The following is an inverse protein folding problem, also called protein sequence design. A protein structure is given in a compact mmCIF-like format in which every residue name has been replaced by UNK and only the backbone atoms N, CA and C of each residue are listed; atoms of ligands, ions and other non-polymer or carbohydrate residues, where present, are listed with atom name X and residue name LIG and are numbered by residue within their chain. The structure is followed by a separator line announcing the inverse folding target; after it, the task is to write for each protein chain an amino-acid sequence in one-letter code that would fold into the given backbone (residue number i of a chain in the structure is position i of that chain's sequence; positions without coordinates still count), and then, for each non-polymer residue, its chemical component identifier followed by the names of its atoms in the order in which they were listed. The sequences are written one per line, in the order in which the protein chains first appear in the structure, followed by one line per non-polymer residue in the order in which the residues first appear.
data_IF_707151538715
#
_entry.id   IF_707151538715
#
_cell.length_a   1.000
_cell.length_b   1.000
_cell.length_c   1.000
_cell.angle_alpha   90.00
_cell.angle_beta   90.00
_cell.angle_gamma   90.00
#
_symmetry.space_group_name_H-M   'P 1'
#
loop_
_entity.id
_entity.type
_entity.pdbx_description
1 polymer ?
#
# COMPACT_ATOMS: atom_id res chain seq x y z
N UNK A 1 -42.82 10.48 -7.67
CA UNK A 1 -42.76 11.34 -9.36
C UNK A 1 -41.31 11.93 -8.76
N UNK A 2 -40.06 11.75 -9.94
CA UNK A 2 -39.65 11.60 -10.35
C UNK A 2 -37.69 11.41 -10.27
N UNK A 3 -37.11 10.47 -10.33
CA UNK A 3 -35.58 10.82 -10.30
C UNK A 3 -35.10 10.98 -11.52
N UNK A 4 -35.02 12.43 -11.89
CA UNK A 4 -34.19 12.80 -12.96
C UNK A 4 -32.40 12.76 -12.71
N UNK A 5 -32.20 11.70 -13.93
CA UNK A 5 -31.19 12.40 -14.59
C UNK A 5 -29.71 11.51 -14.02
N UNK A 6 -29.64 10.08 -14.23
CA UNK A 6 -28.32 9.61 -14.45
C UNK A 6 -27.80 9.65 -15.32
N UNK A 7 -27.10 11.17 -15.69
CA UNK A 7 -26.76 11.23 -17.16
C UNK A 7 -25.17 11.09 -17.31
N UNK A 8 -24.62 9.76 -17.29
CA UNK A 8 -23.48 9.25 -17.82
C UNK A 8 -23.15 10.17 -19.29
N UNK A 9 -21.77 10.81 -19.14
CA UNK A 9 -21.15 11.80 -19.94
C UNK A 9 -19.90 12.24 -19.49
N UNK A 10 -19.03 11.27 -20.25
CA UNK A 10 -17.65 10.95 -19.84
C UNK A 10 -17.07 11.91 -20.33
N UNK A 11 -15.83 12.02 -19.12
CA UNK A 11 -15.05 13.02 -19.76
C UNK A 11 -13.64 12.93 -18.85
N UNK A 12 -12.83 11.46 -18.85
CA UNK A 12 -11.50 11.43 -18.77
C UNK A 12 -10.96 11.38 -17.17
N UNK A 13 -12.11 12.32 -16.34
CA UNK A 13 -11.77 12.33 -14.63
C UNK A 13 -12.46 11.50 -13.71
N UNK A 14 -11.03 10.32 -13.32
CA UNK A 14 -11.44 9.64 -11.90
C UNK A 14 -12.02 10.12 -10.98
N UNK A 15 -13.57 10.42 -10.88
CA UNK A 15 -14.02 10.98 -9.86
C UNK A 15 -13.73 9.82 -8.33
N UNK A 16 -13.18 10.72 -7.96
CA UNK A 16 -12.89 10.36 -6.05
C UNK A 16 -13.85 9.85 -5.07
N UNK A 17 -14.90 9.29 -5.21
CA UNK A 17 -15.65 9.16 -3.47
C UNK A 17 -16.87 9.36 -4.60
N UNK A 18 -18.61 9.29 -3.79
CA UNK A 18 -19.63 8.85 -3.93
C UNK A 18 -20.37 10.32 -4.23
N UNK A 19 -19.97 12.02 -3.81
CA UNK A 19 -20.11 12.84 -3.59
C UNK A 19 -19.01 13.93 -4.59
N UNK A 20 -20.06 15.32 -4.76
CA UNK A 20 -19.01 16.30 -5.32
C UNK A 20 -18.05 16.57 -4.69
N UNK A 21 -16.68 16.94 -4.88
CA UNK A 21 -16.01 17.57 -3.48
C UNK A 21 -16.54 19.23 -2.67
N UNK A 22 -16.26 19.17 -2.03
CA UNK A 22 -16.37 20.81 -1.07
C UNK A 22 -15.69 21.90 -1.57
N UNK A 23 -14.45 21.44 -2.21
CA UNK A 23 -13.63 22.55 -2.74
C UNK A 23 -12.65 22.48 -3.95
N UNK A 24 -12.67 22.53 -4.67
CA UNK A 24 -11.19 22.66 -6.05
C UNK A 24 -10.16 23.69 -6.39
N UNK A 25 -10.39 24.55 -4.68
CA UNK A 25 -9.19 25.77 -4.74
C UNK A 25 -7.66 24.35 -4.26
N UNK A 26 -6.84 24.83 -4.45
CA UNK A 26 -5.50 24.36 -4.37
C UNK A 26 -5.08 25.46 -3.16
N UNK A 27 -3.68 24.69 -2.66
CA UNK A 27 -3.19 25.59 -1.16
C UNK A 27 -2.80 26.99 -1.43
N UNK A 28 -2.81 27.84 -0.70
CA UNK A 28 -2.11 28.55 -0.58
C UNK A 28 -1.18 28.84 0.05
N UNK A 29 0.17 30.12 -0.37
CA UNK A 29 1.61 29.67 -0.27
C UNK A 29 1.55 30.05 1.39
N UNK A 30 1.05 30.47 2.58
CA UNK A 30 0.44 30.34 3.80
C UNK A 30 0.64 28.52 4.19
N UNK A 31 -0.19 27.66 3.39
CA UNK A 31 -0.74 26.25 3.61
C UNK A 31 0.93 25.33 3.35
N UNK A 32 1.23 25.85 1.95
CA UNK A 32 2.62 25.40 1.95
C UNK A 32 3.67 25.42 3.23
N UNK A 33 3.62 26.56 3.78
CA UNK A 33 4.50 27.28 4.88
C UNK A 33 4.46 25.91 5.95
N UNK A 34 3.09 26.33 6.58
CA UNK A 34 2.31 25.35 7.26
C UNK A 34 2.78 23.85 7.50
N UNK A 35 2.68 23.45 6.00
CA UNK A 35 3.09 22.09 5.56
C UNK A 35 4.38 21.81 5.82
N UNK A 36 5.25 22.57 5.49
CA UNK A 36 6.98 21.97 5.52
C UNK A 36 7.39 22.64 7.72
N UNK A 37 6.29 23.24 7.81
CA UNK A 37 6.02 23.71 9.85
C UNK A 37 6.32 21.94 10.28
N UNK A 38 5.15 21.70 9.60
CA UNK A 38 4.26 20.11 10.03
C UNK A 38 5.20 18.80 9.90
N UNK A 39 5.76 18.96 8.71
CA UNK A 39 6.83 17.41 8.25
C UNK A 39 8.64 17.83 8.98
N UNK A 40 8.82 18.77 9.37
CA UNK A 40 9.75 18.98 10.58
C UNK A 40 9.58 18.85 11.67
N UNK A 41 8.08 19.25 12.36
CA UNK A 41 8.25 18.50 13.35
C UNK A 41 7.99 17.25 13.68
N UNK A 42 7.06 15.98 12.54
CA UNK A 42 7.17 15.08 12.62
C UNK A 42 8.42 14.44 12.13
N UNK A 43 9.28 14.63 11.43
CA UNK A 43 10.51 14.28 11.62
C UNK A 43 11.20 14.79 12.79
N UNK A 44 10.88 15.50 13.63
CA UNK A 44 11.53 15.69 15.07
C UNK A 44 11.50 14.76 16.44
N UNK A 45 10.01 14.51 15.70
CA UNK A 45 9.23 13.46 16.89
C UNK A 45 9.66 11.58 16.73
N UNK A 46 10.54 11.49 15.26
CA UNK A 46 11.11 10.45 14.61
C UNK A 46 9.54 9.61 14.30
N UNK A 47 8.96 10.43 13.86
CA UNK A 47 7.58 9.69 12.82
C UNK A 47 7.95 8.86 11.51
N UNK A 48 8.88 9.04 11.08
CA UNK A 48 9.31 8.59 9.58
C UNK A 48 9.98 7.24 10.05
N UNK A 49 9.96 6.38 9.33
CA UNK A 49 10.87 5.18 8.70
C UNK A 49 12.38 5.60 8.79
N UNK A 50 13.34 4.74 9.37
CA UNK A 50 14.55 5.42 8.62
C UNK A 50 14.63 4.50 7.25
N UNK A 51 15.93 4.59 6.55
CA UNK A 51 15.72 4.15 5.33
C UNK A 51 16.59 2.49 5.65
N UNK A 52 16.75 2.63 6.30
CA UNK A 52 18.08 1.40 7.09
C UNK A 52 16.82 0.20 7.51
N UNK A 53 15.94 1.05 8.03
CA UNK A 53 15.19 -0.09 8.86
C UNK A 53 14.36 -0.63 7.44
N UNK A 54 13.84 0.29 6.10
CA UNK A 54 13.17 -0.03 5.25
C UNK A 54 13.75 -1.23 4.58
N UNK A 55 15.00 -1.34 4.10
CA UNK A 55 15.74 -2.13 3.67
C UNK A 55 15.14 -3.57 4.52
N UNK A 56 15.59 -3.52 5.83
CA UNK A 56 15.49 -4.52 6.83
C UNK A 56 14.38 -5.19 6.24
N UNK A 57 13.14 -4.23 6.42
CA UNK A 57 11.48 -4.63 6.14
C UNK A 57 11.45 -5.49 4.88
N UNK A 58 12.35 -4.86 4.09
CA UNK A 58 12.00 -5.51 1.89
C UNK A 58 13.13 -6.83 2.40
N UNK A 59 14.00 -6.54 3.24
CA UNK A 59 14.83 -7.92 2.97
C UNK A 59 13.77 -9.18 3.38
N UNK A 60 13.70 -8.61 4.56
CA UNK A 60 12.46 -10.11 5.57
C UNK A 60 11.23 -10.10 4.69
N UNK A 61 10.66 -9.48 3.77
CA UNK A 61 9.52 -9.82 3.07
C UNK A 61 10.24 -10.41 1.66
N UNK A 62 11.11 -10.29 1.08
CA UNK A 62 12.13 -11.52 0.38
C UNK A 62 12.08 -12.87 0.60
N UNK A 63 12.46 -12.94 2.33
CA UNK A 63 12.94 -14.23 3.05
C UNK A 63 11.15 -14.63 2.83
N UNK A 64 10.20 -13.57 2.90
CA UNK A 64 9.24 -14.78 3.68
C UNK A 64 8.59 -15.14 2.20
N UNK A 65 8.45 -14.08 0.95
CA UNK A 65 8.15 -14.72 -0.09
C UNK A 65 8.34 -16.14 -0.70
N UNK A 66 9.96 -16.21 0.08
CA UNK A 66 11.15 -17.76 -0.51
C UNK A 66 10.39 -18.74 0.59
N UNK A 67 9.99 -18.51 1.41
CA UNK A 67 9.61 -18.99 2.46
C UNK A 67 8.23 -19.89 1.80
N UNK A 68 7.84 -18.97 1.82
CA UNK A 68 6.18 -19.69 1.27
C UNK A 68 5.55 -20.13 0.19
N UNK A 69 6.92 -20.14 -1.22
CA UNK A 69 7.14 -20.45 -2.41
C UNK A 69 7.43 -21.70 -2.29
N UNK A 70 8.36 -22.26 -1.24
CA UNK A 70 9.14 -23.35 -0.52
C UNK A 70 8.34 -24.72 -0.13
N UNK A 71 6.95 -23.67 0.85
CA UNK A 71 6.24 -24.55 1.71
C UNK A 71 5.16 -25.11 0.10
N UNK A 72 4.25 -23.92 -0.65
CA UNK A 72 3.65 -24.61 -1.42
C UNK A 72 4.08 -25.81 -2.75
N UNK A 73 5.38 -25.86 -3.06
CA UNK A 73 5.95 -26.67 -3.63
C UNK A 73 5.99 -27.80 -2.72
N UNK A 74 6.33 -27.84 -1.17
CA UNK A 74 6.36 -29.00 -0.86
C UNK A 74 4.65 -29.45 -0.57
N UNK A 75 3.62 -28.94 -0.16
CA UNK A 75 2.02 -28.94 0.22
C UNK A 75 2.14 -29.88 -1.42
N UNK A 76 2.26 -29.06 -2.95
CA UNK A 76 2.56 -29.68 -4.07
C UNK A 76 2.48 -31.39 -4.28
N UNK A 77 3.86 -31.33 -4.19
CA UNK A 77 4.69 -32.93 -3.85
C UNK A 77 3.94 -34.36 -2.33
N UNK A 78 3.25 -33.16 -1.35
CA UNK A 78 2.77 -34.08 -0.62
C UNK A 78 1.46 -34.51 -1.20
N UNK A 79 0.58 -34.15 -1.95
CA UNK A 79 -0.09 -34.37 -2.57
C UNK A 79 -0.20 -35.35 -3.85
N UNK A 80 1.18 -35.28 -4.26
CA UNK A 80 0.85 -36.24 -5.16
C UNK A 80 0.73 -35.51 -6.73
N UNK A 81 0.92 -34.39 -6.60
CA UNK A 81 1.12 -33.80 -8.28
C UNK A 81 2.64 -34.27 -8.55
N UNK A 82 2.13 -33.80 -9.91
CA UNK A 82 3.50 -34.09 -10.64
C UNK A 82 4.39 -33.40 -10.92
N UNK A 83 5.79 -33.75 -10.91
CA UNK A 83 6.82 -32.29 -11.06
C UNK A 83 6.63 -31.08 -12.03
N UNK A 84 6.05 -31.33 -12.86
CA UNK A 84 5.71 -29.99 -13.58
C UNK A 84 4.77 -29.06 -13.13
N UNK A 85 3.78 -29.41 -12.73
CA UNK A 85 3.27 -28.75 -11.77
C UNK A 85 3.07 -28.36 -10.38
N UNK A 86 4.28 -29.22 -9.56
CA UNK A 86 4.96 -28.80 -8.57
C UNK A 86 6.29 -27.53 -9.01
N UNK A 87 6.47 -27.57 -10.11
CA UNK A 87 7.78 -26.95 -10.48
C UNK A 87 6.98 -25.22 -10.80
N UNK A 88 6.33 -25.10 -11.24
CA UNK A 88 4.83 -24.10 -11.65
C UNK A 88 4.48 -23.56 -10.70
N UNK A 89 4.20 -24.24 -9.42
CA UNK A 89 3.53 -24.20 -8.29
C UNK A 89 4.39 -23.12 -7.74
N UNK A 90 3.30 -21.78 -7.41
CA UNK A 90 3.77 -20.37 -7.19
C UNK A 90 3.42 -19.90 -6.03
N UNK A 91 3.66 -18.79 -5.34
CA UNK A 91 2.90 -17.94 -4.13
C UNK A 91 3.02 -16.69 -4.52
N UNK A 92 2.53 -15.66 -3.88
CA UNK A 92 2.46 -14.01 -3.81
C UNK A 92 1.99 -14.17 -2.53
N UNK A 93 2.82 -13.15 -1.73
CA UNK A 93 3.10 -12.49 -0.72
C UNK A 93 2.07 -11.14 -0.72
N UNK A 94 0.80 -10.73 0.19
CA UNK A 94 0.92 -9.37 -0.44
C UNK A 94 0.59 -8.18 1.01
N UNK A 95 1.21 -7.42 1.10
CA UNK A 95 1.33 -6.61 2.34
C UNK A 95 0.11 -5.46 2.35
N UNK A 96 -0.61 -5.29 3.28
CA UNK A 96 -1.93 -4.51 3.55
C UNK A 96 -1.71 -3.73 4.71
N UNK A 97 -2.47 -2.99 5.19
CA UNK A 97 -2.25 -2.02 6.45
C UNK A 97 -1.33 -1.01 6.64
N UNK A 98 -0.82 -0.38 7.48
CA UNK A 98 -0.25 0.85 7.45
C UNK A 98 1.03 0.61 6.70
N UNK A 99 1.96 -0.67 6.69
CA UNK A 99 3.35 -0.72 5.94
C UNK A 99 2.63 -0.51 4.40
N UNK A 100 1.72 -1.23 4.26
CA UNK A 100 1.66 -1.11 2.49
C UNK A 100 1.36 0.67 2.22
N UNK A 101 0.40 1.38 3.37
CA UNK A 101 0.13 2.70 3.09
C UNK A 101 1.20 3.42 3.38
N UNK A 102 2.73 3.23 3.48
CA UNK A 102 3.91 4.33 3.90
C UNK A 102 3.40 4.77 5.12
N UNK A 103 2.87 4.80 6.12
CA UNK A 103 2.33 5.10 7.08
C UNK A 103 2.79 4.69 8.64
N UNK A 104 3.99 3.38 8.08
CA UNK A 104 4.75 2.98 9.80
C UNK A 104 5.38 4.05 10.15
N UNK A 105 4.87 3.73 11.73
CA UNK A 105 5.85 4.69 12.33
C UNK A 105 6.85 3.26 12.97
N UNK A 106 7.92 4.31 13.70
CA UNK A 106 8.68 3.27 14.18
C UNK A 106 7.59 3.65 16.07
N UNK A 107 7.55 2.12 16.34
CA UNK A 107 6.99 1.59 17.63
C UNK A 107 8.96 2.20 18.35
N UNK A 108 8.70 2.92 19.28
CA UNK A 108 9.95 3.57 20.30
C UNK A 108 9.49 2.76 21.03
N UNK A 109 10.20 1.57 21.85
CA UNK A 109 10.56 0.65 23.41
C UNK A 109 10.45 2.08 24.19
#
# INVERSE_FOLDING_TARGET
MGIPGLSNQNSGQQRLGITEPISLAGPTDDDAIKTLELEKYLQGVGLYESQEEAVVREEVLGRLDQIVKIWVKNISRAKGFNEQLVHEANAKIFTSGSYRLGVCSLARE
#
